data_IF_644685857507
#
_entry.id   IF_644685857507
#
_cell.length_a   1.000
_cell.length_b   1.000
_cell.length_c   1.000
_cell.angle_alpha   90.00
_cell.angle_beta   90.00
_cell.angle_gamma   90.00
#
_symmetry.space_group_name_H-M   'P 1'
#
loop_
_entity.id
_entity.type
_entity.pdbx_description
1 polymer ?
#
# COMPACT_ATOMS: atom_id res chain seq x y z
N UNK A 1 26.32 -7.70 -9.44
CA UNK A 1 26.76 -6.58 -9.97
C UNK A 1 26.74 -5.27 -9.02
N UNK A 2 27.73 -4.33 -8.74
CA UNK A 2 27.50 -3.40 -7.69
C UNK A 2 27.95 -1.60 -8.84
N UNK A 3 27.02 -1.30 -8.48
CA UNK A 3 26.91 0.28 -8.85
C UNK A 3 27.06 1.28 -8.18
N UNK A 4 28.22 2.74 -8.11
CA UNK A 4 28.21 3.19 -6.66
C UNK A 4 28.04 4.72 -7.52
N UNK A 5 27.16 5.18 -6.59
CA UNK A 5 26.80 6.92 -7.52
C UNK A 5 27.62 7.62 -6.57
N UNK A 6 28.26 9.00 -7.20
CA UNK A 6 28.69 10.20 -6.74
C UNK A 6 27.56 10.61 -5.36
N UNK A 7 26.54 10.01 -5.54
CA UNK A 7 25.58 10.84 -4.31
C UNK A 7 25.67 9.95 -3.53
N UNK A 8 26.29 8.91 -3.26
CA UNK A 8 26.91 7.88 -2.28
C UNK A 8 25.18 6.75 -2.04
N UNK A 9 24.69 6.48 -3.17
CA UNK A 9 23.80 5.34 -3.73
C UNK A 9 24.92 4.32 -3.87
N UNK A 10 24.04 2.90 -3.63
CA UNK A 10 24.92 2.08 -4.32
C UNK A 10 23.80 1.37 -4.05
N UNK A 11 24.03 0.78 -5.95
CA UNK A 11 23.15 -0.46 -6.07
C UNK A 11 23.79 -1.82 -6.85
N UNK A 12 23.11 -3.12 -5.69
CA UNK A 12 24.01 -4.18 -5.60
C UNK A 12 22.43 -5.48 -5.98
N UNK A 13 23.44 -5.51 -7.55
CA UNK A 13 22.33 -6.87 -8.29
C UNK A 13 22.94 -8.23 -8.07
N UNK A 14 21.72 -8.90 -8.20
CA UNK A 14 22.28 -10.63 -7.98
C UNK A 14 21.39 -11.36 -7.55
N UNK A 15 22.18 -12.67 -7.59
CA UNK A 15 21.44 -13.70 -6.72
C UNK A 15 21.85 -13.28 -5.47
N UNK A 16 23.22 -13.05 -5.06
CA UNK A 16 23.76 -13.24 -3.41
C UNK A 16 24.02 -11.13 -3.51
N UNK A 17 23.13 -10.68 -4.02
CA UNK A 17 23.14 -9.03 -3.75
C UNK A 17 22.73 -8.97 -1.81
N UNK A 18 21.69 -9.81 -1.50
CA UNK A 18 21.41 -9.68 -0.44
C UNK A 18 22.11 -10.23 0.93
N UNK A 19 22.71 -11.62 0.61
CA UNK A 19 23.96 -11.88 1.35
C UNK A 19 24.93 -10.98 1.45
N UNK A 20 25.49 -10.35 0.59
CA UNK A 20 27.07 -9.48 -0.18
C UNK A 20 26.15 -8.21 1.03
N UNK A 21 25.08 -7.95 0.70
CA UNK A 21 25.01 -6.10 1.46
C UNK A 21 25.01 -6.79 3.05
N UNK A 22 24.49 -8.19 3.41
CA UNK A 22 24.29 -8.19 5.25
C UNK A 22 26.12 -8.51 5.75
N UNK A 23 26.76 -9.01 4.83
CA UNK A 23 27.86 -10.13 5.19
C UNK A 23 29.65 -8.90 4.59
N UNK A 24 28.88 -7.33 3.93
CA UNK A 24 30.44 -6.56 3.38
C UNK A 24 29.50 -5.26 3.72
N UNK A 25 28.56 -4.93 3.00
CA UNK A 25 27.94 -3.20 2.85
C UNK A 25 27.18 -3.26 4.19
N UNK A 26 26.50 -3.74 4.99
CA UNK A 26 26.18 -3.48 6.44
C UNK A 26 27.22 -3.43 7.48
N UNK A 27 28.12 -4.52 7.75
CA UNK A 27 29.41 -4.55 8.86
C UNK A 27 30.24 -3.49 8.40
N UNK A 28 30.54 -3.53 6.94
CA UNK A 28 31.91 -2.55 6.99
C UNK A 28 32.26 -1.66 6.03
N UNK A 29 30.88 -1.28 5.46
CA UNK A 29 30.69 0.20 4.99
C UNK A 29 29.79 1.12 5.84
N UNK A 30 28.67 -0.10 5.93
CA UNK A 30 27.24 1.64 6.31
C UNK A 30 27.37 1.63 8.17
N UNK A 31 28.25 0.00 8.79
CA UNK A 31 28.26 0.08 10.27
C UNK A 31 26.93 -0.15 10.69
N UNK A 32 26.07 0.00 10.29
CA UNK A 32 24.87 -0.82 10.14
C UNK A 32 23.85 -1.61 9.94
N UNK A 33 23.45 -2.37 10.26
CA UNK A 33 21.97 -3.61 10.12
C UNK A 33 20.91 -2.45 8.80
N UNK A 34 20.54 -2.20 7.66
CA UNK A 34 19.99 -1.55 7.06
C UNK A 34 18.58 -1.95 5.79
N UNK A 35 19.02 -3.57 5.56
CA UNK A 35 17.81 -3.72 5.03
C UNK A 35 17.58 -5.55 5.32
N UNK A 36 16.63 -5.52 5.34
CA UNK A 36 15.66 -6.90 5.82
C UNK A 36 15.44 -7.01 7.99
N UNK A 37 16.16 -5.81 7.69
CA UNK A 37 15.34 -5.44 9.38
C UNK A 37 14.41 -4.61 10.10
N UNK A 38 13.59 -4.41 8.81
CA UNK A 38 12.69 -3.08 9.09
C UNK A 38 11.85 -3.58 10.39
N UNK A 39 10.96 -4.72 10.84
CA UNK A 39 10.72 -4.90 11.96
C UNK A 39 10.90 -4.76 12.96
N UNK A 40 12.63 -4.48 13.42
CA UNK A 40 13.29 -4.45 14.30
C UNK A 40 13.68 -2.62 15.00
N UNK A 41 14.05 -2.10 13.71
CA UNK A 41 14.55 -0.66 13.11
C UNK A 41 13.48 0.48 13.14
N UNK A 42 12.18 -0.29 12.42
CA UNK A 42 11.41 0.10 12.44
C UNK A 42 10.22 -0.29 12.55
N UNK A 43 9.71 -0.62 13.72
CA UNK A 43 8.18 -1.18 14.02
C UNK A 43 6.83 -0.70 13.87
N UNK A 44 6.92 0.51 13.86
CA UNK A 44 6.20 1.36 13.69
C UNK A 44 5.15 1.31 12.26
N UNK A 45 6.52 0.99 11.39
CA UNK A 45 5.73 0.47 9.59
C UNK A 45 4.91 -0.46 10.10
N UNK A 46 4.48 -1.35 10.96
CA UNK A 46 3.97 -2.90 11.26
C UNK A 46 3.07 -2.77 11.92
N UNK A 47 2.76 -1.22 12.67
CA UNK A 47 1.40 -1.00 13.86
C UNK A 47 0.52 -0.95 12.54
N UNK A 48 -0.65 -1.27 13.36
CA UNK A 48 -2.16 -1.43 12.72
C UNK A 48 -1.88 -0.31 12.07
N UNK A 49 -2.91 -1.01 10.91
CA UNK A 49 -3.07 -0.08 9.58
C UNK A 49 -3.83 -0.29 8.08
N UNK A 50 -4.77 0.42 7.89
CA UNK A 50 -5.09 0.09 6.82
C UNK A 50 -4.35 0.05 5.22
N UNK A 51 -4.22 -0.42 4.91
CA UNK A 51 -3.55 -0.14 3.11
C UNK A 51 -4.56 -0.28 2.15
N UNK A 52 -4.82 0.50 1.20
CA UNK A 52 -6.06 1.08 0.32
C UNK A 52 -5.14 1.43 -1.36
N UNK A 53 -5.57 0.64 -2.11
CA UNK A 53 -5.09 0.91 -3.77
C UNK A 53 -5.72 0.74 -4.50
N UNK A 54 -6.00 1.12 -5.60
CA UNK A 54 -6.90 0.86 -6.83
C UNK A 54 -6.19 0.18 -8.43
N UNK A 55 -6.95 -0.24 -9.12
CA UNK A 55 -6.35 -1.12 -10.14
C UNK A 55 -7.81 -0.38 -11.22
N UNK A 56 -7.49 -0.32 -12.36
CA UNK A 56 -8.51 0.09 -13.93
C UNK A 56 -8.56 1.42 -13.70
N UNK A 57 -7.75 2.78 -12.77
CA UNK A 57 -7.51 4.04 -13.66
C UNK A 57 -7.34 4.01 -14.57
N UNK A 58 -6.58 3.67 -15.43
CA UNK A 58 -6.12 4.22 -17.02
C UNK A 58 -6.46 2.89 -18.23
N UNK A 59 -7.38 1.96 -17.12
CA UNK A 59 -7.79 0.69 -18.66
C UNK A 59 -9.04 0.99 -19.38
N UNK A 60 -9.22 1.42 -20.35
CA UNK A 60 -10.56 1.56 -21.68
C UNK A 60 -11.61 0.80 -21.23
N UNK A 61 -11.70 -0.57 -20.71
CA UNK A 61 -12.17 -1.94 -20.87
C UNK A 61 -12.08 -2.43 -19.07
N UNK A 62 -13.25 -2.57 -18.36
CA UNK A 62 -12.89 -2.98 -17.34
C UNK A 62 -13.87 -2.45 -15.94
N UNK A 63 -13.56 -2.39 -14.95
CA UNK A 63 -14.18 -1.72 -13.81
C UNK A 63 -12.80 -1.27 -13.20
N UNK A 64 -13.69 -0.07 -12.50
CA UNK A 64 -12.47 0.16 -11.04
C UNK A 64 -12.78 -0.30 -10.46
N UNK A 65 -11.77 -0.86 -9.83
CA UNK A 65 -11.46 -1.40 -8.58
C UNK A 65 -10.60 -0.77 -7.53
N UNK A 66 -11.14 -0.92 -6.23
CA UNK A 66 -10.68 -0.75 -4.97
C UNK A 66 -10.60 -1.67 -3.88
N UNK A 67 -9.43 -1.58 -3.31
CA UNK A 67 -9.39 -2.48 -2.31
C UNK A 67 -9.02 -1.81 -1.03
N UNK A 68 -9.09 -2.08 0.39
CA UNK A 68 -9.01 -2.03 1.70
C UNK A 68 -8.17 -3.33 2.35
N UNK A 69 -7.53 -3.19 2.89
CA UNK A 69 -6.97 -4.07 3.51
C UNK A 69 -6.76 -4.00 4.97
N UNK A 70 -6.69 -4.74 6.21
CA UNK A 70 -6.27 -4.22 7.43
C UNK A 70 -4.96 -4.87 7.68
N UNK A 71 -3.95 -4.33 7.75
CA UNK A 71 -2.62 -5.01 8.48
C UNK A 71 -2.44 -4.68 9.81
N UNK A 72 -2.24 -6.13 11.07
CA UNK A 72 -1.69 -5.85 11.99
C UNK A 72 -0.12 -6.63 12.16
N UNK A 73 0.69 -6.80 13.45
CA UNK A 73 2.29 -6.60 13.11
C UNK A 73 1.93 -8.25 12.33
N UNK A 74 1.10 -9.39 13.16
CA UNK A 74 1.12 -10.54 12.70
C UNK A 74 1.18 -10.38 10.87
N UNK A 75 -0.17 -10.09 10.42
CA UNK A 75 -0.75 -10.24 8.98
C UNK A 75 0.94 -9.82 8.27
N UNK A 76 1.30 -8.57 8.50
CA UNK A 76 2.25 -7.63 8.11
C UNK A 76 3.43 -8.80 7.99
N UNK A 77 3.67 -9.73 9.14
CA UNK A 77 4.67 -10.47 8.73
C UNK A 77 4.41 -11.52 8.05
N UNK A 78 3.19 -12.27 8.40
CA UNK A 78 2.84 -12.90 7.00
C UNK A 78 2.59 -12.75 5.50
N UNK A 79 2.31 -11.31 5.50
CA UNK A 79 2.86 -10.91 4.24
C UNK A 79 3.53 -11.14 3.61
N UNK A 80 5.12 -10.53 4.58
CA UNK A 80 6.55 -10.34 3.91
C UNK A 80 7.10 -11.23 3.93
N UNK A 81 6.67 -13.19 4.30
CA UNK A 81 6.79 -14.33 4.70
C UNK A 81 6.23 -15.22 2.99
N UNK A 82 5.06 -14.63 2.75
CA UNK A 82 4.48 -15.40 1.73
C UNK A 82 4.71 -14.37 0.35
N UNK A 83 5.57 -13.36 0.63
CA UNK A 83 6.14 -12.67 -0.57
C UNK A 83 5.53 -11.80 -1.33
N UNK A 84 4.54 -11.04 -0.25
CA UNK A 84 3.74 -9.98 -1.17
C UNK A 84 4.74 -9.26 -0.84
N UNK A 85 4.71 -8.32 -2.65
CA UNK A 85 5.35 -7.22 -2.83
C UNK A 85 4.62 -6.61 -4.01
N UNK A 86 5.22 -5.95 -4.48
CA UNK A 86 4.68 -4.72 -5.57
C UNK A 86 3.62 -5.91 -6.65
N UNK A 87 2.69 -5.74 -6.53
CA UNK A 87 1.67 -6.56 -7.62
C UNK A 87 2.47 -6.95 -8.92
N UNK A 88 2.70 -6.02 -9.65
CA UNK A 88 3.23 -5.15 -11.30
C UNK A 88 4.49 -6.38 -11.69
N UNK A 89 5.16 -6.51 -10.55
CA UNK A 89 6.28 -7.75 -10.66
C UNK A 89 5.88 -9.33 -10.38
N UNK A 90 4.57 -9.39 -10.17
CA UNK A 90 4.02 -10.49 -9.77
C UNK A 90 3.16 -11.24 -11.55
N UNK A 91 3.78 -12.23 -12.60
CA UNK A 91 3.58 -12.16 -13.82
C UNK A 91 2.85 -13.33 -13.71
N UNK A 92 2.31 -13.83 -12.85
CA UNK A 92 1.70 -15.50 -12.81
C UNK A 92 0.04 -15.15 -12.17
N UNK A 93 -0.66 -15.34 -12.96
CA UNK A 93 -2.05 -15.00 -12.66
C UNK A 93 -2.95 -15.96 -11.16
N UNK A 94 -2.05 -17.54 -11.60
CA UNK A 94 -2.32 -18.27 -10.57
C UNK A 94 -1.50 -17.88 -9.58
N UNK A 95 -0.19 -17.70 -9.20
CA UNK A 95 0.13 -16.80 -7.83
C UNK A 95 -0.63 -15.38 -7.55
N UNK A 96 -1.21 -14.78 -8.35
CA UNK A 96 -1.97 -13.74 -7.82
C UNK A 96 -2.99 -14.26 -7.16
N UNK A 97 -3.93 -15.33 -7.86
CA UNK A 97 -5.15 -15.69 -7.10
C UNK A 97 -5.02 -16.51 -5.88
N UNK A 98 -3.64 -17.18 -5.84
CA UNK A 98 -3.38 -17.74 -4.63
C UNK A 98 -2.68 -16.70 -3.44
N UNK A 99 -2.35 -15.87 -3.62
CA UNK A 99 -1.76 -14.54 -2.43
C UNK A 99 -3.38 -13.78 -2.06
N UNK A 100 -4.11 -13.58 -3.41
CA UNK A 100 -5.30 -12.70 -3.14
C UNK A 100 -6.62 -13.48 -2.10
N UNK A 101 -6.08 -14.85 -2.17
CA UNK A 101 -7.13 -16.01 -1.45
C UNK A 101 -6.65 -16.12 -0.03
N UNK A 102 -5.05 -16.09 -0.07
CA UNK A 102 -4.37 -16.34 1.09
C UNK A 102 -4.53 -14.87 2.21
N UNK A 103 -4.38 -13.52 1.62
CA UNK A 103 -4.58 -12.24 2.34
C UNK A 103 -5.91 -12.39 2.55
N UNK A 104 -6.93 -12.76 2.23
CA UNK A 104 -8.41 -12.57 2.41
C UNK A 104 -9.00 -13.10 3.55
N UNK A 105 -7.92 -14.53 3.65
CA UNK A 105 -8.21 -15.65 5.29
C UNK A 105 -7.62 -15.06 5.92
N UNK A 106 -6.59 -14.37 6.28
CA UNK A 106 -5.63 -13.89 7.37
C UNK A 106 -6.05 -12.52 7.82
N UNK A 107 -6.58 -11.94 7.16
CA UNK A 107 -7.05 -10.36 7.67
C UNK A 107 -8.73 -9.81 6.81
N UNK A 108 -8.53 -8.88 7.61
CA UNK A 108 -10.09 -7.72 7.32
C UNK A 108 -9.80 -7.58 5.99
N UNK A 109 -10.70 -7.24 5.65
CA UNK A 109 -10.68 -6.80 3.83
C UNK A 109 -11.96 -5.89 3.04
N UNK A 110 -11.91 -4.81 2.68
CA UNK A 110 -13.02 -4.10 1.37
C UNK A 110 -12.78 -4.47 0.15
N UNK A 111 -13.76 -4.24 -0.43
CA UNK A 111 -13.84 -4.18 -2.05
C UNK A 111 -15.13 -3.61 -2.62
N UNK A 112 -14.55 -2.21 -3.76
CA UNK A 112 -15.59 -1.69 -4.36
C UNK A 112 -15.20 -1.73 -5.82
N UNK A 113 -15.71 -2.29 -6.41
CA UNK A 113 -16.32 -2.24 -7.60
C UNK A 113 -17.21 -1.69 -8.67
N UNK A 114 -16.40 -0.66 -9.01
CA UNK A 114 -17.33 0.11 -10.29
C UNK A 114 -17.11 -0.33 -11.59
N UNK A 115 -17.96 -0.97 -12.28
CA UNK A 115 -18.02 -1.45 -13.90
C UNK A 115 -18.66 -0.04 -14.30
N UNK A 116 -18.04 0.48 -15.63
CA UNK A 116 -17.94 0.86 -16.68
C UNK A 116 -19.61 1.89 -16.02
N UNK A 117 -20.60 1.26 -16.77
CA UNK A 117 -21.49 1.92 -16.57
C UNK A 117 -22.31 2.91 -15.36
N UNK A 118 -21.37 2.37 -13.77
CA UNK A 118 -21.56 3.02 -12.57
C UNK A 118 -20.56 3.98 -12.52
N UNK A 119 -19.64 3.81 -13.26
CA UNK A 119 -18.57 4.27 -12.81
C UNK A 119 -18.82 5.71 -13.74
N UNK A 120 -19.36 5.83 -14.91
CA UNK A 120 -20.01 6.66 -15.81
C UNK A 120 -20.95 7.72 -15.21
N UNK A 121 -21.86 7.07 -14.64
CA UNK A 121 -22.88 7.78 -14.33
C UNK A 121 -22.52 8.65 -12.66
N UNK A 122 -21.80 7.85 -11.76
CA UNK A 122 -21.30 8.83 -10.66
C UNK A 122 -19.89 10.09 -11.24
N UNK A 123 -19.30 9.35 -12.32
CA UNK A 123 -18.14 10.39 -12.43
C UNK A 123 -19.34 11.84 -13.75
N UNK A 124 -20.25 11.50 -14.56
CA UNK A 124 -21.19 12.47 -14.94
C UNK A 124 -22.16 13.32 -13.87
N UNK A 125 -23.02 12.58 -13.25
CA UNK A 125 -23.53 13.16 -12.07
C UNK A 125 -23.17 13.74 -10.72
N UNK A 126 -22.21 13.24 -10.32
CA UNK A 126 -21.95 13.96 -9.32
C UNK A 126 -20.20 14.43 -8.82
N UNK A 127 -19.14 13.95 -9.85
CA UNK A 127 -18.03 14.22 -9.39
C UNK A 127 -17.47 15.32 -10.44
N UNK A 128 -17.47 14.67 -11.88
CA UNK A 128 -17.02 15.26 -12.74
C UNK A 128 -15.41 15.40 -12.63
N UNK A 129 -14.76 14.63 -11.97
CA UNK A 129 -13.68 14.84 -11.57
C UNK A 129 -12.82 13.33 -10.96
N UNK A 130 -12.01 13.29 -11.59
CA UNK A 130 -11.60 11.50 -11.23
C UNK A 130 -11.25 11.23 -10.14
N UNK A 131 -9.98 12.55 -9.50
CA UNK A 131 -9.28 12.43 -8.48
C UNK A 131 -10.39 12.91 -7.30
N UNK A 132 -11.88 12.96 -7.57
CA UNK A 132 -12.96 13.63 -6.78
C UNK A 132 -13.64 11.96 -6.28
N UNK A 133 -13.66 11.51 -7.32
CA UNK A 133 -14.29 10.05 -7.22
C UNK A 133 -13.28 9.29 -6.74
N UNK A 134 -12.00 8.59 -6.95
CA UNK A 134 -11.40 8.08 -5.94
C UNK A 134 -11.19 8.15 -4.75
N UNK A 135 -11.14 9.29 -4.60
CA UNK A 135 -10.66 9.63 -2.88
C UNK A 135 -12.11 9.31 -2.46
N UNK A 136 -13.23 9.81 -3.14
CA UNK A 136 -14.52 8.95 -2.09
C UNK A 136 -14.97 7.41 -2.16
N UNK A 137 -14.17 6.97 -3.42
CA UNK A 137 -14.10 5.54 -3.48
C UNK A 137 -13.15 4.91 -2.29
N UNK A 138 -12.05 5.32 -1.88
CA UNK A 138 -10.75 5.30 -0.92
C UNK A 138 -11.62 5.09 0.05
N UNK A 139 -12.08 6.51 0.49
CA UNK A 139 -12.79 6.33 1.79
C UNK A 139 -13.74 5.58 2.18
N UNK A 140 -14.97 5.43 0.84
CA UNK A 140 -15.82 4.55 1.33
C UNK A 140 -15.70 2.85 1.77
N UNK A 141 -14.41 1.98 0.71
CA UNK A 141 -14.16 1.28 1.03
C UNK A 141 -13.35 0.79 2.48
N UNK A 142 -12.90 2.15 3.15
CA UNK A 142 -12.23 2.51 4.85
C UNK A 142 -13.25 2.20 5.29
N UNK A 143 -14.20 2.82 5.24
CA UNK A 143 -15.30 2.32 6.54
C UNK A 143 -15.80 1.17 6.46
N UNK A 144 -15.99 0.07 5.70
CA UNK A 144 -16.33 -1.58 5.54
C UNK A 144 -15.04 -1.82 7.28
N UNK A 145 -14.39 -1.94 6.57
CA UNK A 145 -13.04 -2.39 7.78
C UNK A 145 -12.56 -1.52 9.04
N UNK A 146 -12.60 -0.30 8.98
CA UNK A 146 -12.48 0.41 10.18
C UNK A 146 -13.65 0.64 11.12
N UNK A 147 -14.79 0.10 10.57
CA UNK A 147 -16.33 -0.46 11.49
C UNK A 147 -16.10 -1.15 12.70
N UNK A 148 -15.51 -2.25 12.08
CA UNK A 148 -14.67 -3.82 12.70
C UNK A 148 -13.90 -3.55 13.75
N UNK A 149 -12.96 -2.64 13.49
CA UNK A 149 -11.97 -2.52 14.37
C UNK A 149 -11.78 -1.79 15.31
N UNK A 150 -13.43 -1.31 16.09
CA UNK A 150 -13.27 -0.34 17.37
C UNK A 150 -11.94 0.93 17.68
N UNK A 151 -10.76 0.64 16.60
CA UNK A 151 -9.76 1.63 16.81
C UNK A 151 -10.15 2.22 15.42
N UNK A 152 -9.77 3.77 15.18
CA UNK A 152 -9.24 4.24 13.67
C UNK A 152 -7.80 4.36 13.26
N UNK A 153 -7.10 2.68 12.96
CA UNK A 153 -6.13 2.23 12.16
C UNK A 153 -5.84 3.56 11.24
N UNK A 154 -4.37 3.76 11.36
CA UNK A 154 -3.72 4.91 10.16
C UNK A 154 -3.92 4.44 8.77
N UNK A 155 -4.04 4.44 8.15
CA UNK A 155 -4.66 4.51 6.44
C UNK A 155 -3.05 4.85 5.67
N UNK A 156 -2.74 3.97 4.63
CA UNK A 156 -1.57 3.92 3.94
C UNK A 156 -2.50 3.78 2.36
N UNK A 157 -2.37 4.87 1.40
CA UNK A 157 -2.58 4.82 0.28
C UNK A 157 -1.63 5.89 -0.67
N UNK A 158 -1.69 5.39 -1.95
CA UNK A 158 -0.65 5.81 -2.98
C UNK A 158 -1.33 7.40 -3.35
N UNK A 159 -0.59 8.14 -3.65
CA UNK A 159 -0.62 9.59 -4.04
C UNK A 159 -1.28 10.24 -5.51
N UNK A 160 -2.94 9.64 -5.38
CA UNK A 160 -3.04 9.98 -6.75
C UNK A 160 -3.87 11.28 -6.83
N UNK A 161 -4.03 12.37 -5.62
CA UNK A 161 -4.10 13.18 -5.93
C UNK A 161 -3.47 14.46 -4.75
N UNK A 162 -4.06 15.69 -4.51
CA UNK A 162 -3.51 16.68 -3.39
C UNK A 162 -4.06 15.80 -1.98
N UNK A 163 -3.02 15.98 -0.85
CA UNK A 163 -3.49 15.79 0.44
C UNK A 163 -5.07 15.87 0.87
N UNK A 164 -5.11 16.78 0.19
CA UNK A 164 -6.30 17.82 0.73
C UNK A 164 -7.86 17.21 0.09
N UNK A 165 -7.98 16.78 -0.73
CA UNK A 165 -9.10 15.90 -1.27
C UNK A 165 -9.22 14.53 -0.44
N UNK A 166 -8.04 14.08 -0.43
CA UNK A 166 -8.47 12.48 0.24
C UNK A 166 -8.77 12.82 1.38
N UNK A 167 -7.94 13.64 2.39
CA UNK A 167 -8.62 14.31 3.92
C UNK A 167 -10.56 14.51 3.94
N UNK A 168 -10.63 15.41 2.93
CA UNK A 168 -12.43 15.57 2.58
C UNK A 168 -13.00 14.83 2.45
N UNK A 169 -12.57 13.93 2.17
CA UNK A 169 -13.52 12.29 1.49
C UNK A 169 -13.52 11.47 2.81
N UNK A 170 -12.21 11.64 3.39
CA UNK A 170 -12.33 10.98 4.86
C UNK A 170 -13.14 11.72 5.60
N UNK A 171 -12.95 12.55 6.28
CA UNK A 171 -13.49 13.54 7.22
C UNK A 171 -15.50 13.61 6.74
N UNK A 172 -15.61 13.32 5.58
CA UNK A 172 -17.04 13.16 5.11
C UNK A 172 -17.70 12.21 6.24
N UNK A 173 -16.85 10.91 6.00
CA UNK A 173 -17.35 9.69 6.53
C UNK A 173 -17.42 9.38 7.70
N UNK A 174 -16.41 10.52 9.05
CA UNK A 174 -15.79 10.26 10.41
C UNK A 174 -14.75 9.51 10.78
N UNK A 175 -14.04 9.78 9.87
CA UNK A 175 -12.49 9.70 9.59
C UNK A 175 -11.71 10.45 10.05
N UNK A 176 -11.84 11.56 11.24
CA UNK A 176 -11.54 12.85 11.19
C UNK A 176 -9.98 12.58 11.63
N UNK A 177 -9.37 11.27 12.04
CA UNK A 177 -7.87 11.05 12.27
C UNK A 177 -7.08 10.55 11.04
N UNK A 178 -7.79 10.70 9.74
CA UNK A 178 -6.78 10.64 8.67
C UNK A 178 -5.79 11.13 8.32
N UNK A 179 -4.60 10.81 8.46
CA UNK A 179 -2.92 10.57 7.84
C UNK A 179 -2.59 9.94 6.50
N UNK A 180 -3.05 11.09 5.66
CA UNK A 180 -2.88 9.58 4.06
C UNK A 180 -0.76 9.42 4.18
N UNK A 181 -0.24 9.93 4.92
CA UNK A 181 1.32 9.99 4.94
C UNK A 181 1.67 9.77 5.75
N UNK A 182 1.33 8.97 6.79
CA UNK A 182 2.21 8.56 8.41
C UNK A 182 3.54 7.30 7.43
N UNK A 183 4.30 7.38 6.75
CA UNK A 183 5.06 7.22 6.70
C UNK A 183 6.59 7.85 7.64
N UNK A 184 7.32 7.42 8.68
CA UNK A 184 8.51 8.23 9.22
C UNK A 184 8.64 8.86 7.78
N UNK A 185 9.37 10.06 8.62
CA UNK A 185 9.76 10.98 7.33
C UNK A 185 11.33 10.31 6.72
N UNK A 186 11.71 9.31 7.00
CA UNK A 186 12.82 8.10 6.99
C UNK A 186 12.69 7.75 5.69
N UNK A 187 11.16 7.47 5.34
CA UNK A 187 11.28 6.95 4.13
C UNK A 187 10.99 7.59 2.77
N UNK A 188 10.82 8.89 3.03
CA UNK A 188 10.26 9.94 1.68
C UNK A 188 11.80 10.49 1.04
N UNK A 189 13.37 10.13 1.25
CA UNK A 189 14.61 10.25 0.51
C UNK A 189 14.65 9.69 -0.59
#
# INVERSE_FOLDING_TARGET
MVQVYKSGKVLVQGKEALEFSRNVIEPEILQQAAIGYEFLTHPEYFEAHVGIDECGKGDLFGPLVIAAVFVDPQSAKDFTEMGIKDSKRISSIRRLNQLASAIKKKTKYALLSLPPLRYNELYEKKFKNLNLLLAWAHAWVYKKPSLELNDAPRVLCDRFAQPWVLQQSFKRIGADQFNPWQFPASLVG
#
